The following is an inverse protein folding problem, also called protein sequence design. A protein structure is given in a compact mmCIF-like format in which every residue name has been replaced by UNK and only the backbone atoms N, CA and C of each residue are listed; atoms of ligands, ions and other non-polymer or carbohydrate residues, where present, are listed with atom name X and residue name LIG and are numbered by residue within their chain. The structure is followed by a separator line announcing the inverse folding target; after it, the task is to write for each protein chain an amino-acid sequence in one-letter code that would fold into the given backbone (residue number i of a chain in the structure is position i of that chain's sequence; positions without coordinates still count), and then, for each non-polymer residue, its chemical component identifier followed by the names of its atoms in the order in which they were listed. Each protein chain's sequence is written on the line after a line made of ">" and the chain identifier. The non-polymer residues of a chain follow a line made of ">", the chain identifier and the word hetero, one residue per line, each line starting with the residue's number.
data_IF_658121795081
#
_entry.id   IF_658121795081
#
_cell.length_a   1.000
_cell.length_b   1.000
_cell.length_c   1.000
_cell.angle_alpha   90.00
_cell.angle_beta   90.00
_cell.angle_gamma   90.00
#
_symmetry.space_group_name_H-M   'P 1'
#
loop_
_entity.id
_entity.type
_entity.pdbx_description
1 polymer ?
#
# COMPACT_ATOMS: atom_id res chain seq x y z
N UNK A 1 -12.84 12.59 9.47
CA UNK A 1 -13.43 11.65 7.97
C UNK A 1 -13.47 10.44 8.30
N UNK A 2 -14.07 9.39 7.34
CA UNK A 2 -14.10 8.30 7.66
C UNK A 2 -14.45 7.73 6.17
N UNK A 3 -13.52 6.80 5.84
CA UNK A 3 -13.21 6.36 4.42
C UNK A 3 -13.92 4.99 4.18
N UNK A 4 -14.57 5.00 2.84
CA UNK A 4 -15.56 3.78 3.21
C UNK A 4 -15.16 3.18 1.49
N UNK A 5 -14.76 1.75 1.57
CA UNK A 5 -14.92 1.31 0.31
C UNK A 5 -16.08 0.75 -0.18
N UNK A 6 -15.53 1.32 -1.71
CA UNK A 6 -17.23 0.94 -2.49
C UNK A 6 -16.29 0.49 -3.92
N UNK A 7 -17.56 0.29 -4.56
CA UNK A 7 -17.10 -0.35 -6.20
C UNK A 7 -16.95 -1.96 -6.17
N UNK A 8 -17.71 -2.71 -5.76
CA UNK A 8 -17.73 -4.23 -6.16
C UNK A 8 -17.90 -4.88 -7.36
N UNK A 9 -17.52 -3.86 -7.97
CA UNK A 9 -18.07 -4.30 -9.40
C UNK A 9 -16.96 -5.65 -10.34
N UNK A 10 -15.78 -5.13 -9.77
CA UNK A 10 -15.11 -6.46 -10.18
C UNK A 10 -14.74 -7.47 -9.08
N UNK A 11 -15.29 -7.41 -7.74
CA UNK A 11 -15.14 -8.51 -6.35
C UNK A 11 -16.09 -9.69 -6.97
N UNK A 12 -14.98 -10.59 -6.93
CA UNK A 12 -15.03 -12.20 -7.09
C UNK A 12 -15.61 -13.05 -5.64
N UNK A 13 -16.72 -13.69 -5.73
CA UNK A 13 -16.70 -15.10 -4.72
C UNK A 13 -16.25 -16.19 -4.90
N UNK A 14 -15.16 -16.22 -3.77
CA UNK A 14 -14.74 -17.68 -3.55
C UNK A 14 -15.82 -18.79 -3.46
N UNK A 15 -16.63 -19.36 -4.34
CA UNK A 15 -17.36 -20.25 -4.00
C UNK A 15 -17.58 -21.79 -3.68
N UNK A 16 -16.11 -22.16 -3.28
CA UNK A 16 -15.39 -23.28 -2.61
C UNK A 16 -14.73 -22.79 -1.55
N UNK A 17 -14.77 -23.84 -0.42
CA UNK A 17 -14.39 -23.71 0.73
C UNK A 17 -12.76 -23.82 0.46
N UNK A 18 -12.22 -24.42 0.24
CA UNK A 18 -10.51 -25.04 -0.19
C UNK A 18 -10.37 -24.09 -1.55
N UNK A 19 -11.20 -23.06 -2.10
CA UNK A 19 -10.03 -22.55 -3.33
C UNK A 19 -9.06 -21.01 -2.71
N UNK A 20 -7.75 -21.19 -2.77
CA UNK A 20 -6.67 -20.14 -2.73
C UNK A 20 -7.03 -18.87 -3.71
N UNK A 21 -7.91 -19.06 -4.81
CA UNK A 21 -7.64 -18.21 -6.23
C UNK A 21 -8.83 -18.58 -6.72
N UNK A 22 -9.27 -17.43 -7.54
CA UNK A 22 -10.08 -17.39 -8.59
C UNK A 22 -9.50 -17.09 -10.07
N UNK A 23 -9.21 -18.17 -10.73
CA UNK A 23 -8.96 -18.34 -12.34
C UNK A 23 -9.76 -17.15 -13.13
N UNK A 24 -9.29 -16.35 -13.77
CA UNK A 24 -10.56 -15.05 -14.36
C UNK A 24 -9.37 -14.39 -15.52
N UNK A 25 -10.21 -14.01 -16.33
CA UNK A 25 -9.47 -12.75 -16.71
C UNK A 25 -9.05 -11.52 -16.75
N UNK A 26 -8.17 -11.18 -16.83
CA UNK A 26 -7.41 -10.29 -15.69
C UNK A 26 -8.38 -8.89 -16.53
N UNK A 27 -8.66 -8.22 -14.88
CA UNK A 27 -9.35 -7.02 -14.65
C UNK A 27 -8.93 -6.52 -13.50
N UNK A 28 -9.09 -5.30 -13.77
CA UNK A 28 -8.65 -4.18 -12.89
C UNK A 28 -7.69 -3.00 -13.51
N UNK A 29 -7.45 -2.28 -12.82
CA UNK A 29 -7.21 -0.60 -12.91
C UNK A 29 -5.58 -0.54 -13.15
N UNK A 30 -5.08 -0.46 -13.94
CA UNK A 30 -3.24 0.03 -14.57
C UNK A 30 -2.85 1.19 -13.26
N UNK A 31 -2.01 0.32 -12.75
CA UNK A 31 -1.14 0.75 -11.56
C UNK A 31 -1.42 0.54 -10.18
N UNK A 32 -1.97 -0.26 -9.74
CA UNK A 32 -2.94 -1.43 -8.93
C UNK A 32 -2.58 -2.92 -9.21
N UNK A 33 -2.64 -2.81 -10.30
CA UNK A 33 -2.42 -4.32 -10.53
C UNK A 33 -1.80 -5.15 -9.85
N UNK A 34 -1.93 -6.19 -9.31
CA UNK A 34 -0.87 -7.47 -8.75
C UNK A 34 -0.08 -7.59 -9.95
N UNK A 35 1.49 -7.71 -10.45
CA UNK A 35 1.86 -8.59 -11.30
C UNK A 35 1.79 -10.19 -11.47
N UNK A 36 1.33 -10.73 -10.34
CA UNK A 36 1.90 -12.30 -10.13
C UNK A 36 -0.10 -12.47 -10.69
N UNK A 37 -1.09 -11.61 -10.63
CA UNK A 37 -2.40 -12.22 -10.83
C UNK A 37 -2.49 -11.81 -12.47
N UNK A 38 -1.41 -10.52 -12.93
CA UNK A 38 -1.51 -9.82 -14.14
C UNK A 38 -0.74 -11.60 -15.14
N UNK A 39 0.39 -12.37 -14.57
CA UNK A 39 1.14 -12.94 -15.11
C UNK A 39 0.63 -14.77 -15.21
N UNK A 40 -0.41 -14.80 -13.85
CA UNK A 40 -0.56 -16.57 -13.70
C UNK A 40 -2.28 -16.54 -13.52
N UNK A 41 -3.19 -15.31 -13.83
CA UNK A 41 -4.20 -15.18 -14.06
C UNK A 41 -5.26 -15.79 -12.78
N UNK A 42 -4.17 -15.94 -11.59
CA UNK A 42 -5.21 -16.27 -10.41
C UNK A 42 -5.24 -14.74 -9.51
N UNK A 43 -6.41 -14.80 -9.46
CA UNK A 43 -6.82 -13.69 -8.64
C UNK A 43 -6.55 -14.51 -6.78
N UNK A 44 -6.36 -13.50 -5.80
CA UNK A 44 -6.05 -14.17 -4.29
C UNK A 44 -6.32 -13.19 -3.81
N UNK A 45 -6.26 -13.24 -2.89
CA UNK A 45 -6.51 -12.40 -1.12
C UNK A 45 -5.14 -11.50 -1.04
N UNK A 46 -3.61 -11.82 -1.35
CA UNK A 46 -3.05 -11.06 -1.98
C UNK A 46 -2.70 -10.41 -3.00
N UNK A 47 -3.74 -10.39 -3.65
CA UNK A 47 -4.05 -9.87 -5.00
C UNK A 47 -4.12 -8.15 -4.30
N UNK A 48 -5.61 -8.37 -3.29
CA UNK A 48 -5.92 -7.03 -2.75
C UNK A 48 -4.83 -6.64 -2.02
N UNK A 49 -4.04 -7.33 -1.17
CA UNK A 49 -3.02 -6.71 -0.29
C UNK A 49 -2.43 -6.16 -1.60
N UNK A 50 -1.43 -6.40 -2.56
CA UNK A 50 -0.85 -5.73 -3.68
C UNK A 50 -1.53 -3.89 -3.58
N UNK A 51 -2.83 -4.62 -4.46
CA UNK A 51 -3.57 -3.45 -4.51
C UNK A 51 -3.46 -2.31 -3.03
N UNK A 52 -3.90 -2.71 -1.85
CA UNK A 52 -3.65 -1.76 -0.80
C UNK A 52 -2.25 -1.25 -0.75
N UNK A 53 -1.46 -1.88 -0.82
CA UNK A 53 0.22 -1.76 -0.45
C UNK A 53 0.17 -0.60 -1.65
N UNK A 54 -0.07 -0.42 -2.86
CA UNK A 54 0.00 0.86 -3.76
C UNK A 54 -0.79 1.95 -3.12
N UNK A 55 -1.53 1.54 -2.55
CA UNK A 55 -2.46 3.17 -2.41
C UNK A 55 -1.90 3.44 -1.09
N UNK A 56 -1.22 2.57 0.23
CA UNK A 56 -0.56 3.17 0.77
C UNK A 56 0.55 3.60 0.59
N UNK A 57 1.30 3.23 -0.22
CA UNK A 57 2.22 4.41 -1.14
C UNK A 57 2.18 5.62 -1.39
N UNK A 58 0.75 5.66 -2.41
CA UNK A 58 0.30 6.82 -3.02
C UNK A 58 0.05 8.03 -1.89
N UNK A 59 -0.48 7.04 -0.44
CA UNK A 59 -0.83 8.58 0.85
C UNK A 59 0.99 8.80 1.17
N UNK A 60 1.59 7.88 0.96
CA UNK A 60 2.88 8.64 1.65
C UNK A 60 3.42 8.96 0.68
N UNK A 61 3.42 9.29 -0.53
CA UNK A 61 4.49 9.88 -1.14
C UNK A 61 3.69 11.14 -2.06
N UNK A 62 2.54 11.21 -2.01
CA UNK A 62 1.09 11.89 -2.82
C UNK A 62 1.63 11.99 -3.79
N UNK A 63 1.48 10.93 -4.47
CA UNK A 63 1.97 10.55 -5.87
C UNK A 63 0.89 9.59 -6.53
N UNK A 64 0.42 10.29 -7.61
CA UNK A 64 -0.76 8.81 -8.33
C UNK A 64 0.38 7.58 -8.37
N UNK A 65 -0.19 6.65 -8.53
CA UNK A 65 0.29 5.12 -9.11
C UNK A 65 0.96 5.07 -10.29
N UNK A 66 0.55 5.95 -11.26
CA UNK A 66 1.11 5.67 -12.37
C UNK A 66 0.97 6.87 -13.12
N UNK A 67 2.39 7.44 -13.27
CA UNK A 67 2.49 9.15 -13.50
C UNK A 67 2.88 9.45 -14.81
N UNK A 68 2.55 9.97 -15.60
CA UNK A 68 2.85 10.63 -17.13
C UNK A 68 3.70 11.19 -17.77
N UNK A 69 4.21 12.27 -16.42
CA UNK A 69 4.95 13.08 -15.92
C UNK A 69 6.39 12.47 -15.40
N UNK A 70 7.61 13.03 -16.37
CA UNK A 70 9.04 12.38 -15.62
C UNK A 70 9.47 11.69 -16.32
N UNK A 71 10.88 11.00 -15.67
CA UNK A 71 11.85 9.99 -16.01
C UNK A 71 10.61 8.75 -16.44
N UNK A 72 11.32 7.68 -17.35
CA UNK A 72 10.82 6.61 -17.09
C UNK A 72 11.12 6.04 -16.32
N UNK A 73 12.00 5.90 -15.42
CA UNK A 73 11.90 5.25 -14.43
C UNK A 73 10.96 5.50 -12.80
N UNK A 74 10.77 6.82 -12.99
CA UNK A 74 9.34 7.17 -12.26
C UNK A 74 7.69 7.36 -12.71
N UNK A 75 7.87 6.25 -13.48
CA UNK A 75 6.51 6.14 -14.69
C UNK A 75 5.48 5.31 -13.22
N UNK A 76 6.35 4.35 -12.70
CA UNK A 76 5.43 3.60 -11.88
C UNK A 76 5.75 3.74 -10.27
N UNK A 77 4.79 4.33 -9.65
CA UNK A 77 4.81 4.49 -8.11
C UNK A 77 5.63 3.54 -7.26
N UNK A 78 5.54 2.39 -7.54
CA UNK A 78 5.77 1.05 -6.49
C UNK A 78 7.41 0.71 -7.00
N UNK A 79 8.03 0.64 -8.24
CA UNK A 79 9.25 0.64 -9.02
C UNK A 79 10.32 2.06 -7.96
N UNK A 80 9.51 3.14 -7.97
CA UNK A 80 10.24 4.66 -7.65
C UNK A 80 10.56 4.39 -6.00
N UNK A 81 9.10 3.58 -5.58
CA UNK A 81 8.95 4.37 -3.89
C UNK A 81 9.77 3.53 -3.26
N UNK A 82 9.47 2.22 -3.33
CA UNK A 82 10.03 1.24 -3.02
C UNK A 82 12.16 0.81 -2.44
N UNK A 83 12.71 0.88 -3.45
CA UNK A 83 13.73 1.34 -2.73
C UNK A 83 14.33 2.64 -1.64
N UNK A 84 13.43 4.04 -1.98
CA UNK A 84 13.58 4.83 -0.66
C UNK A 84 13.45 4.34 0.51
N UNK A 85 12.08 3.91 0.01
CA UNK A 85 11.55 3.33 1.62
C UNK A 85 11.90 2.47 2.20
N UNK A 86 13.04 1.30 1.72
CA UNK A 86 13.23 0.27 1.87
C UNK A 86 14.76 0.64 2.50
N UNK A 87 15.71 1.74 2.36
CA UNK A 87 16.83 2.56 3.05
C UNK A 87 16.31 3.41 3.96
N UNK A 88 14.87 3.68 4.19
CA UNK A 88 14.52 4.33 5.47
C UNK A 88 14.74 5.80 4.98
N UNK A 89 14.62 6.24 3.59
CA UNK A 89 14.56 7.80 2.87
C UNK A 89 13.35 8.11 2.35
N UNK A 90 13.00 8.87 4.13
CA UNK A 90 11.41 9.98 4.06
C UNK A 90 11.80 11.11 3.34
N UNK A 91 12.62 11.32 2.41
CA UNK A 91 12.58 12.53 1.68
C UNK A 91 11.57 12.45 0.65
N UNK A 92 11.20 11.17 0.27
CA UNK A 92 9.90 10.74 -0.52
C UNK A 92 8.52 11.06 -0.51
N UNK A 93 8.49 10.82 1.15
CA UNK A 93 6.94 11.59 1.69
C UNK A 93 6.40 12.56 1.25
N UNK A 94 4.93 12.44 1.09
CA UNK A 94 4.46 13.77 0.60
C UNK A 94 4.84 15.37 1.69
N UNK A 95 5.04 16.43 0.58
CA UNK A 95 5.82 17.93 1.18
C UNK A 95 4.34 17.79 2.02
N UNK A 96 2.89 17.54 1.73
CA UNK A 96 2.13 18.01 1.80
C UNK A 96 1.90 17.89 3.53
N UNK A 97 2.73 17.03 4.03
CA UNK A 97 2.67 16.37 5.61
C UNK A 97 3.71 17.57 6.65
N UNK A 98 4.61 18.03 5.98
CA UNK A 98 5.29 19.67 6.27
C UNK A 98 6.06 19.02 7.49
N UNK A 99 6.69 17.35 7.39
CA UNK A 99 6.99 17.03 8.73
C UNK A 99 6.59 16.52 9.81
N UNK A 100 5.05 16.95 10.20
CA UNK A 100 3.99 16.55 10.75
C UNK A 100 3.76 15.05 10.66
N UNK A 101 4.89 14.16 11.30
CA UNK A 101 4.91 13.26 11.65
C UNK A 101 6.09 12.61 12.32
N UNK A 102 5.37 11.18 13.20
CA UNK A 102 6.56 10.70 14.01
C UNK A 102 6.96 9.68 12.79
N UNK A 103 8.82 9.55 13.13
CA UNK A 103 9.44 8.74 12.39
C UNK A 103 9.00 7.47 12.59
N UNK A 104 9.11 6.88 13.62
CA UNK A 104 8.59 5.60 13.80
C UNK A 104 7.46 4.76 13.47
N UNK A 105 6.23 5.84 13.43
CA UNK A 105 4.83 5.72 12.75
C UNK A 105 4.99 5.37 11.39
N UNK A 106 5.51 6.32 10.83
CA UNK A 106 6.12 6.15 9.18
C UNK A 106 6.71 4.87 8.89
N UNK A 107 8.16 5.13 9.79
CA UNK A 107 8.90 3.53 9.19
C UNK A 107 8.19 2.41 9.28
N UNK A 108 6.88 2.52 10.14
CA UNK A 108 6.31 1.12 10.24
C UNK A 108 5.01 1.37 9.16
N UNK A 109 4.94 2.41 9.03
CA UNK A 109 3.51 2.43 7.32
C UNK A 109 4.46 1.64 6.29
N UNK A 110 5.41 2.73 6.51
CA UNK A 110 6.45 2.04 4.94
C UNK A 110 6.93 1.09 4.69
N UNK A 111 7.25 -0.01 5.77
CA UNK A 111 7.76 -1.48 5.68
C UNK A 111 6.45 -2.15 5.68
N UNK A 112 4.85 -1.98 5.97
CA UNK A 112 3.91 -2.65 5.89
C UNK A 112 3.50 -2.18 4.26
N UNK A 113 3.66 -1.10 3.75
CA UNK A 113 3.43 -1.02 2.52
C UNK A 113 4.67 -1.10 1.28
N UNK A 114 5.92 -1.23 1.88
CA UNK A 114 6.55 -2.21 0.72
C UNK A 114 6.49 -3.83 0.88
N UNK A 115 6.22 -4.30 1.35
CA UNK A 115 6.19 -5.85 1.54
C UNK A 115 4.72 -6.36 1.42
N UNK A 116 3.78 -5.50 1.38
CA UNK A 116 2.47 -5.71 0.49
C UNK A 116 2.52 -5.45 -0.84
N UNK A 117 3.57 -4.91 -1.95
CA UNK A 117 3.57 -4.80 -2.81
C UNK A 117 4.92 -5.97 -3.35
N UNK A 118 5.17 -6.53 -2.55
CA UNK A 118 6.34 -7.60 -3.03
C UNK A 118 5.80 -8.36 -4.10
N UNK A 119 6.61 -8.65 -5.32
CA UNK A 119 6.37 -9.32 -6.51
C UNK A 119 5.61 -11.00 -5.70
N UNK A 120 6.38 -11.29 -5.25
CA UNK A 120 6.30 -12.64 -4.59
C UNK A 120 4.82 -12.45 -3.70
N UNK A 121 4.21 -13.66 -3.70
CA UNK A 121 2.80 -13.10 -2.83
C UNK A 121 2.59 -13.92 -2.02
N UNK A 122 3.56 -15.14 -1.75
CA UNK A 122 3.93 -15.50 -0.63
C UNK A 122 4.89 -14.27 0.61
N UNK A 123 5.30 -13.19 0.23
CA UNK A 123 6.28 -12.56 0.86
C UNK A 123 5.32 -11.39 1.65
N UNK A 124 4.13 -11.22 0.86
CA UNK A 124 3.48 -10.60 1.09
C UNK A 124 2.79 -10.22 2.31
N UNK A 125 2.46 -9.64 3.47
CA UNK A 125 1.62 -10.20 4.44
C UNK A 125 -0.24 -10.28 4.34
N UNK A 126 -0.36 -10.89 5.15
CA UNK A 126 -2.10 -10.88 5.32
C UNK A 126 -2.50 -9.53 5.38
N UNK A 127 -3.88 -9.39 4.97
CA UNK A 127 -4.67 -7.96 5.24
C UNK A 127 -4.64 -7.85 6.86
N UNK A 128 -4.66 -8.72 7.39
CA UNK A 128 -5.18 -8.64 9.32
C UNK A 128 -3.73 -8.26 9.93
N UNK A 129 -2.57 -8.69 9.43
CA UNK A 129 -1.53 -8.37 9.59
C UNK A 129 -0.86 -6.75 9.19
N UNK A 130 -1.08 -6.39 7.98
CA UNK A 130 -1.46 -5.26 7.43
C UNK A 130 -2.40 -3.90 8.29
N UNK A 131 -3.46 -4.53 8.75
CA UNK A 131 -4.19 -3.78 9.95
C UNK A 131 -3.62 -3.13 11.51
N UNK A 132 -2.91 -5.02 11.84
CA UNK A 132 -2.06 -4.64 13.21
C UNK A 132 -1.22 -3.54 12.81
N UNK A 133 -0.48 -3.78 11.72
CA UNK A 133 0.90 -3.00 11.93
C UNK A 133 0.30 -1.32 11.27
N UNK A 134 -0.52 -1.00 11.00
CA UNK A 134 -1.31 0.02 10.32
C UNK A 134 -2.02 0.94 12.27
N UNK A 135 -2.67 -0.07 12.66
CA UNK A 135 -3.07 0.54 14.13
C UNK A 135 -1.54 0.71 14.61
N UNK A 136 -0.94 -0.24 15.16
CA UNK A 136 -0.05 0.44 16.03
C UNK A 136 0.96 1.84 15.49
N UNK A 137 1.11 1.94 14.37
CA UNK A 137 2.07 2.93 13.78
C UNK A 137 0.83 3.96 13.86
N UNK A 138 -0.80 4.04 13.85
CA UNK A 138 -1.41 5.00 14.16
C UNK A 138 -1.47 5.41 15.48
N UNK A 139 -1.23 4.27 16.91
CA UNK A 139 -1.34 4.66 17.89
C UNK A 139 -0.20 5.46 18.52
N UNK A 140 1.03 5.06 18.01
CA UNK A 140 2.30 5.98 18.04
C UNK A 140 2.13 7.42 17.51
N UNK A 141 1.76 7.74 15.78
CA UNK A 141 1.56 8.63 15.80
C UNK A 141 0.40 9.73 16.63
N UNK A 142 -0.51 9.24 17.42
CA UNK A 142 -1.62 9.90 18.24
C UNK A 142 -0.84 10.70 19.19
N UNK A 143 0.11 9.26 19.86
CA UNK A 143 1.44 9.71 20.46
C UNK A 143 2.01 10.86 20.64
N UNK A 144 2.58 11.15 19.59
CA UNK A 144 3.73 12.31 18.92
C UNK A 144 2.55 13.65 19.06
N UNK A 145 1.46 13.16 18.46
CA UNK A 145 0.25 14.39 18.03
C UNK A 145 -0.13 15.24 19.68
N UNK A 146 -0.13 14.74 20.31
CA UNK A 146 -0.61 14.80 21.79
C UNK A 146 0.66 15.38 22.63
N UNK A 147 1.83 14.76 22.52
CA UNK A 147 3.03 15.74 23.27
C UNK A 147 3.22 16.73 22.20
N UNK A 148 3.20 17.01 21.17
CA UNK A 148 3.75 18.51 20.50
C UNK A 148 2.02 19.34 20.45
N UNK A 149 1.07 18.57 20.40
CA UNK A 149 0.13 19.66 20.97
C UNK A 149 0.39 20.55 21.99
N UNK A 150 1.01 20.39 22.76
CA UNK A 150 1.76 21.21 24.41
C UNK A 150 2.28 22.08 23.89
N UNK A 151 2.78 22.69 22.86
CA UNK A 151 3.71 23.80 22.50
C UNK A 151 3.06 24.85 21.20
N UNK A 152 1.41 25.23 21.78
CA UNK A 152 0.42 25.89 21.39
C UNK A 152 0.09 27.25 22.62
#
# INVERSE_FOLDING_TARGET
>A
MNAKVCDFGLSKQITREDATHVTTVVKGTAGYLDPEYYSTQQLTEKSDVYSFGVVLLELICGREPLSHTGTPDSFNLVLWAKPYLQAGAFEIVDERLNGCFDVESMKRTAIVAVRSVERDASQRPTMAEVLSELKEAYSIQLSYLASSGHMN
#
